data_IF_155141267561
#
_entry.id   IF_155141267561
#
_cell.length_a   1.000
_cell.length_b   1.000
_cell.length_c   1.000
_cell.angle_alpha   90.00
_cell.angle_beta   90.00
_cell.angle_gamma   90.00
#
_symmetry.space_group_name_H-M   'P 1'
#
loop_
_entity.id
_entity.type
_entity.pdbx_description
1 polymer ?
#
# COMPACT_ATOMS: atom_id res chain seq x y z
N UNK A 1 -43.77 38.45 -21.00
CA UNK A 1 -42.99 38.16 -22.96
C UNK A 1 -41.51 38.08 -22.43
N UNK A 2 -41.15 36.57 -22.01
CA UNK A 2 -40.70 36.11 -22.83
C UNK A 2 -39.07 36.43 -22.72
N UNK A 3 -38.09 35.78 -22.56
CA UNK A 3 -36.84 35.11 -23.07
C UNK A 3 -35.60 34.38 -22.32
N UNK A 4 -35.44 32.88 -21.65
CA UNK A 4 -34.54 31.99 -21.33
C UNK A 4 -34.86 30.61 -22.16
N UNK A 5 -34.22 30.01 -22.94
CA UNK A 5 -33.38 28.99 -22.73
C UNK A 5 -32.06 29.21 -23.68
N UNK A 6 -30.66 29.17 -23.18
CA UNK A 6 -29.92 29.26 -24.16
C UNK A 6 -28.07 28.72 -23.69
N UNK A 7 -28.39 28.33 -22.75
CA UNK A 7 -27.18 28.12 -21.78
C UNK A 7 -26.87 26.57 -21.58
N UNK A 8 -27.90 25.81 -21.56
CA UNK A 8 -28.25 24.44 -21.18
C UNK A 8 -27.51 23.57 -22.43
N UNK A 9 -27.37 23.81 -23.32
CA UNK A 9 -26.07 22.84 -24.71
C UNK A 9 -24.36 23.13 -24.68
N UNK A 10 -24.40 24.00 -23.91
CA UNK A 10 -22.89 24.33 -23.83
C UNK A 10 -22.21 23.47 -22.75
N UNK A 11 -23.20 23.73 -21.51
CA UNK A 11 -22.67 22.88 -20.60
C UNK A 11 -22.61 21.13 -20.53
N UNK A 12 -23.51 21.01 -21.35
CA UNK A 12 -23.68 19.63 -21.71
C UNK A 12 -22.80 18.84 -22.26
N UNK A 13 -22.19 19.60 -23.27
CA UNK A 13 -20.86 19.02 -24.35
C UNK A 13 -19.55 19.52 -23.83
N UNK A 14 -19.56 20.19 -22.61
CA UNK A 14 -18.22 20.35 -21.87
C UNK A 14 -18.14 19.05 -21.25
N UNK A 15 -19.40 19.14 -19.86
CA UNK A 15 -19.32 17.39 -19.05
C UNK A 15 -19.11 16.21 -20.10
N UNK A 16 -19.40 16.15 -20.78
CA UNK A 16 -19.52 14.86 -21.70
C UNK A 16 -17.58 14.59 -22.54
N UNK A 17 -16.99 15.47 -22.72
CA UNK A 17 -15.84 15.80 -22.91
C UNK A 17 -14.73 15.07 -22.01
N UNK A 18 -15.38 15.64 -20.48
CA UNK A 18 -14.61 15.47 -19.31
C UNK A 18 -14.77 14.24 -19.29
N UNK A 19 -16.00 13.49 -19.24
CA UNK A 19 -16.16 11.78 -18.40
C UNK A 19 -15.67 11.40 -19.44
N UNK A 20 -15.36 11.24 -20.94
CA UNK A 20 -14.60 10.32 -21.75
C UNK A 20 -13.09 10.57 -21.55
N UNK A 21 -12.35 11.75 -21.40
CA UNK A 21 -10.93 11.76 -20.59
C UNK A 21 -10.63 11.21 -19.82
N UNK A 22 -11.35 11.37 -18.63
CA UNK A 22 -11.57 10.80 -17.02
C UNK A 22 -11.61 9.07 -17.74
N UNK A 23 -12.35 9.18 -18.25
CA UNK A 23 -12.51 7.36 -18.47
C UNK A 23 -11.19 7.12 -19.38
N UNK A 24 -10.93 7.72 -20.17
CA UNK A 24 -9.95 6.87 -20.70
C UNK A 24 -8.68 7.13 -19.80
N UNK A 25 -8.12 8.36 -18.96
CA UNK A 25 -7.17 8.45 -17.68
C UNK A 25 -6.84 6.86 -16.71
N UNK A 26 -7.96 6.95 -16.68
CA UNK A 26 -8.40 5.80 -15.87
C UNK A 26 -8.47 4.38 -16.56
N UNK A 27 -8.81 3.98 -17.57
CA UNK A 27 -8.18 2.90 -18.33
C UNK A 27 -6.89 2.49 -18.62
N UNK A 28 -6.51 4.14 -19.19
CA UNK A 28 -4.67 4.12 -19.13
C UNK A 28 -4.27 3.65 -17.50
N UNK A 29 -4.67 4.25 -16.34
CA UNK A 29 -3.85 3.48 -15.24
C UNK A 29 -3.94 2.14 -14.41
N UNK A 30 -5.30 1.67 -15.45
CA UNK A 30 -5.37 -0.10 -14.93
C UNK A 30 -4.87 -0.50 -15.76
N UNK A 31 -4.39 -0.22 -17.26
CA UNK A 31 -3.39 -0.96 -17.63
C UNK A 31 -2.39 -0.66 -17.31
N UNK A 32 -1.94 -0.03 -16.97
CA UNK A 32 -0.42 0.45 -16.22
C UNK A 32 -0.12 0.01 -15.42
N UNK A 33 -1.23 0.05 -14.51
CA UNK A 33 -1.08 -0.70 -13.15
C UNK A 33 -0.81 -2.62 -12.96
N UNK A 34 -2.02 -3.03 -13.69
CA UNK A 34 -1.62 -4.57 -14.17
C UNK A 34 -0.57 -5.27 -15.00
N UNK A 35 -0.10 -3.90 -16.35
CA UNK A 35 1.43 -4.32 -16.75
C UNK A 35 2.58 -4.61 -15.16
N UNK A 36 2.22 -3.23 -14.38
CA UNK A 36 3.24 -3.43 -14.27
C UNK A 36 3.87 -4.22 -12.79
N UNK A 37 2.42 -4.70 -12.30
CA UNK A 37 2.03 -6.16 -11.78
C UNK A 37 2.48 -7.26 -12.36
N UNK A 38 2.23 -7.48 -13.75
CA UNK A 38 2.87 -8.83 -14.10
C UNK A 38 4.83 -8.77 -14.52
N UNK A 39 4.96 -7.51 -14.83
CA UNK A 39 6.14 -7.13 -14.22
C UNK A 39 7.09 -7.81 -13.53
N UNK A 40 7.05 -7.00 -12.68
CA UNK A 40 7.00 -7.09 -11.30
C UNK A 40 7.26 -8.87 -10.95
N UNK A 41 6.01 -9.67 -11.25
CA UNK A 41 6.06 -10.76 -10.85
C UNK A 41 7.26 -11.51 -12.02
N UNK A 42 6.89 -11.03 -13.32
CA UNK A 42 8.14 -11.88 -14.31
C UNK A 42 9.54 -11.73 -13.81
N UNK A 43 9.69 -10.26 -13.38
CA UNK A 43 11.41 -10.25 -12.53
C UNK A 43 11.55 -11.02 -11.28
N UNK A 44 10.76 -11.14 -10.64
CA UNK A 44 10.86 -11.83 -9.40
C UNK A 44 10.82 -13.48 -10.21
N UNK A 45 10.67 -13.62 -10.75
CA UNK A 45 10.05 -15.46 -11.53
C UNK A 45 11.17 -15.65 -12.36
N UNK A 46 11.76 -14.36 -13.15
CA UNK A 46 12.80 -14.81 -14.19
C UNK A 46 14.57 -14.75 -13.27
N UNK A 47 14.51 -13.72 -12.64
CA UNK A 47 15.58 -13.67 -11.74
C UNK A 47 15.65 -14.20 -10.05
N UNK A 48 15.02 -15.18 -10.30
CA UNK A 48 14.98 -16.01 -9.19
C UNK A 48 16.29 -16.83 -8.72
N UNK A 49 16.85 -17.37 -9.66
CA UNK A 49 17.88 -17.69 -9.19
C UNK A 49 19.02 -17.16 -8.44
N UNK A 50 19.18 -15.49 -9.06
CA UNK A 50 20.17 -14.49 -8.83
C UNK A 50 19.28 -13.93 -7.41
N UNK A 51 17.89 -13.73 -7.14
CA UNK A 51 17.38 -13.50 -5.79
C UNK A 51 17.41 -14.36 -4.50
N UNK A 52 17.48 -15.20 -4.93
CA UNK A 52 17.66 -16.74 -3.90
C UNK A 52 19.11 -17.06 -3.87
N UNK A 53 20.23 -15.99 -4.41
CA UNK A 53 21.77 -16.56 -4.03
C UNK A 53 21.81 -16.00 -2.84
N UNK A 54 21.07 -15.22 -1.99
CA UNK A 54 21.90 -14.48 -0.78
C UNK A 54 20.11 -14.15 -0.28
N UNK A 55 20.27 -14.62 1.55
CA UNK A 55 19.17 -14.19 2.09
C UNK A 55 18.38 -13.03 2.35
N UNK A 56 19.76 -12.20 2.21
CA UNK A 56 19.06 -10.41 2.01
C UNK A 56 18.64 -10.10 0.99
N UNK A 57 18.88 -10.75 -0.02
CA UNK A 57 18.18 -10.54 -1.57
C UNK A 57 16.69 -10.97 -1.86
N UNK A 58 16.81 -12.47 -1.05
CA UNK A 58 15.26 -13.02 -1.43
C UNK A 58 14.18 -12.51 -0.44
N UNK A 59 15.02 -11.71 1.01
CA UNK A 59 14.00 -11.69 1.76
C UNK A 59 13.72 -9.96 1.53
N UNK A 60 14.69 -9.25 1.29
CA UNK A 60 14.34 -7.82 1.04
C UNK A 60 14.20 -7.28 -0.32
N UNK A 61 14.47 -7.66 -1.65
CA UNK A 61 14.14 -7.36 -2.50
C UNK A 61 13.03 -8.40 -3.53
N UNK A 62 12.97 -9.86 -3.14
CA UNK A 62 12.07 -10.47 -3.84
C UNK A 62 10.59 -10.48 -2.77
N UNK A 63 10.71 -10.29 -1.63
CA UNK A 63 9.52 -10.20 -0.75
C UNK A 63 8.61 -8.77 -0.76
N UNK A 64 9.35 -7.23 -0.94
CA UNK A 64 8.48 -6.75 -1.67
C UNK A 64 8.20 -6.14 -3.14
N UNK A 65 8.92 -7.10 -4.23
CA UNK A 65 8.58 -7.52 -5.55
C UNK A 65 7.45 -7.99 -5.50
N UNK A 66 7.16 -8.97 -4.95
CA UNK A 66 5.91 -9.94 -5.12
C UNK A 66 4.88 -9.41 -4.32
N UNK A 67 4.91 -8.77 -3.32
CA UNK A 67 4.38 -7.83 -2.28
C UNK A 67 3.44 -6.50 -3.32
N UNK A 68 4.63 -6.16 -4.40
CA UNK A 68 4.44 -4.81 -4.73
C UNK A 68 3.30 -5.14 -6.02
N UNK A 69 3.71 -6.38 -6.69
CA UNK A 69 2.87 -7.25 -8.11
C UNK A 69 1.51 -7.35 -8.02
N UNK A 70 1.11 -7.72 -6.84
CA UNK A 70 0.00 -8.09 -5.66
C UNK A 70 -0.82 -6.62 -5.55
N UNK A 71 -0.41 -5.47 -5.30
CA UNK A 71 -0.58 -4.51 -4.90
C UNK A 71 -1.50 -3.50 -5.77
N UNK A 72 -0.23 -3.86 -7.43
CA UNK A 72 -0.53 -3.73 -8.32
C UNK A 72 -1.76 -3.75 -9.09
N UNK A 73 -1.92 -5.25 -9.10
CA UNK A 73 -3.20 -5.77 -9.29
C UNK A 73 -4.18 -6.02 -8.96
N UNK A 74 -4.19 -5.38 -7.41
CA UNK A 74 -5.36 -4.57 -6.65
C UNK A 74 -6.48 -3.43 -7.71
N UNK A 75 -4.96 -2.54 -7.72
CA UNK A 75 -5.55 -1.51 -8.56
C UNK A 75 -6.41 -1.38 -9.84
N UNK A 76 -5.78 -2.82 -10.51
CA UNK A 76 -6.79 -2.92 -11.65
C UNK A 76 -7.89 -3.90 -11.59
N UNK A 77 -8.31 -3.98 -10.25
CA UNK A 77 -9.89 -4.84 -10.15
C UNK A 77 -10.46 -4.29 -10.08
N UNK A 78 -11.84 -4.67 -10.63
CA UNK A 78 -13.21 -4.02 -11.07
C UNK A 78 -13.54 -3.29 -10.01
N UNK A 79 -14.28 -1.91 -9.68
CA UNK A 79 -14.95 -1.53 -8.33
C UNK A 79 -15.21 -2.34 -7.74
N UNK A 80 -15.78 -3.65 -7.95
CA UNK A 80 -17.06 -4.37 -7.04
C UNK A 80 -16.55 -5.51 -6.11
N UNK A 81 -15.08 -5.77 -6.51
CA UNK A 81 -13.92 -6.22 -5.63
C UNK A 81 -13.46 -5.25 -4.41
N UNK A 82 -13.31 -4.02 -4.52
CA UNK A 82 -12.92 -3.45 -3.93
C UNK A 82 -13.77 -3.03 -2.90
N UNK A 83 -14.93 -3.26 -2.85
CA UNK A 83 -16.05 -2.91 -1.83
C UNK A 83 -16.87 -3.96 -0.84
N UNK A 84 -16.22 -5.17 -1.17
CA UNK A 84 -16.62 -6.71 -0.37
C UNK A 84 -16.85 -6.11 0.98
N UNK A 85 -18.06 -6.53 1.46
CA UNK A 85 -18.52 -6.70 3.06
C UNK A 85 -17.41 -7.38 3.81
N UNK A 86 -17.29 -7.91 3.66
CA UNK A 86 -15.56 -8.55 4.25
C UNK A 86 -14.64 -7.93 4.63
N UNK A 87 -14.49 -6.79 4.31
CA UNK A 87 -12.79 -6.13 4.61
C UNK A 87 -13.61 -4.81 4.29
N UNK A 88 -15.19 -4.31 5.03
CA UNK A 88 -15.61 -3.01 4.79
C UNK A 88 -14.87 -2.17 5.92
N UNK A 89 -14.12 -2.59 7.23
CA UNK A 89 -13.19 -2.11 7.46
C UNK A 89 -11.62 -1.94 7.45
N UNK A 90 -11.63 -2.93 6.74
CA UNK A 90 -9.86 -3.07 6.30
C UNK A 90 -9.04 -4.12 6.67
N UNK A 91 -10.00 -4.47 8.24
CA UNK A 91 -9.40 -5.87 9.18
C UNK A 91 -8.80 -6.72 8.37
N UNK A 92 -9.98 -7.18 7.79
CA UNK A 92 -9.76 -8.59 6.84
C UNK A 92 -7.98 -8.93 6.45
N UNK A 93 -8.17 -7.82 5.48
CA UNK A 93 -6.73 -7.82 4.50
C UNK A 93 -5.71 -7.98 4.98
N UNK A 94 -5.90 -6.59 6.48
CA UNK A 94 -4.55 -6.72 7.42
C UNK A 94 -4.20 -7.91 7.95
N UNK A 95 -4.92 -8.46 8.70
CA UNK A 95 -5.04 -9.60 9.46
C UNK A 95 -4.19 -10.46 8.47
N UNK A 96 -4.74 -10.85 7.32
CA UNK A 96 -4.42 -11.69 6.44
C UNK A 96 -3.22 -11.89 6.10
N UNK A 97 -2.86 -9.92 5.56
CA UNK A 97 -1.29 -10.14 5.15
C UNK A 97 -0.39 -10.20 6.16
N UNK A 98 -0.30 -9.86 7.20
CA UNK A 98 0.24 -9.68 8.73
C UNK A 98 0.06 -11.16 9.17
N UNK A 99 -0.16 -12.11 8.87
CA UNK A 99 -0.36 -13.32 8.90
C UNK A 99 0.46 -14.07 8.00
N UNK A 100 0.17 -13.96 6.62
CA UNK A 100 0.96 -14.48 5.84
C UNK A 100 2.58 -13.98 6.02
N UNK A 101 2.68 -12.68 6.39
CA UNK A 101 3.95 -12.11 6.53
C UNK A 101 4.40 -12.76 7.36
N UNK A 102 4.22 -12.82 8.81
CA UNK A 102 4.64 -13.76 10.38
C UNK A 102 4.66 -15.14 9.75
N UNK A 103 4.34 -15.86 8.85
CA UNK A 103 4.40 -17.19 8.74
C UNK A 103 6.24 -17.30 7.57
N UNK A 104 6.24 -16.58 7.12
CA UNK A 104 6.85 -16.52 6.20
C UNK A 104 8.29 -16.11 6.35
N UNK A 105 8.51 -15.37 7.78
CA UNK A 105 9.20 -14.81 8.71
C UNK A 105 9.93 -16.08 9.36
N UNK A 106 9.38 -17.04 9.05
CA UNK A 106 9.71 -17.86 9.75
C UNK A 106 10.72 -19.16 8.98
N UNK A 107 12.26 -19.05 9.43
CA UNK A 107 13.35 -19.24 8.60
C UNK A 107 13.10 -20.56 8.11
N UNK A 108 12.68 -21.99 8.79
CA UNK A 108 12.53 -22.82 8.44
C UNK A 108 11.12 -23.36 7.10
N UNK A 109 10.28 -21.78 6.74
CA UNK A 109 9.40 -22.03 5.52
C UNK A 109 10.48 -21.39 4.51
N UNK A 110 11.46 -20.61 4.82
CA UNK A 110 12.17 -20.20 3.45
C UNK A 110 13.16 -20.99 3.30
N UNK A 111 13.44 -22.26 4.03
CA UNK A 111 14.54 -22.93 3.91
C UNK A 111 13.55 -24.37 3.18
N UNK A 112 12.29 -24.43 3.72
CA UNK A 112 11.76 -25.56 2.93
C UNK A 112 11.25 -24.80 1.00
N UNK A 113 10.55 -23.62 1.22
CA UNK A 113 10.41 -23.30 -0.29
C UNK A 113 11.43 -23.26 -1.17
N UNK A 114 13.12 -23.08 -0.95
CA UNK A 114 14.33 -23.47 -2.15
C UNK A 114 14.23 -24.45 -1.89
N UNK A 115 13.74 -25.61 -1.17
CA UNK A 115 14.08 -27.20 -1.63
C UNK A 115 12.75 -27.82 -2.26
N UNK A 116 11.65 -27.30 -1.95
CA UNK A 116 10.26 -27.49 -2.45
C UNK A 116 10.04 -26.91 -3.84
N UNK A 117 9.20 -26.92 -4.93
CA UNK A 117 9.00 -25.98 -5.87
C UNK A 117 7.23 -25.60 -5.72
N UNK A 118 6.66 -26.83 -4.96
CA UNK A 118 5.11 -26.62 -4.43
C UNK A 118 5.27 -25.43 -3.41
N UNK A 119 6.25 -25.51 -2.69
CA UNK A 119 6.39 -24.70 -0.96
C UNK A 119 6.93 -23.25 -1.73
N UNK A 120 7.40 -23.23 -2.95
CA UNK A 120 7.69 -21.58 -3.45
C UNK A 120 6.94 -21.17 -3.79
N UNK A 121 6.30 -22.21 -5.07
CA UNK A 121 4.77 -21.36 -5.94
C UNK A 121 3.57 -21.18 -4.37
N UNK A 122 3.76 -21.58 -3.31
CA UNK A 122 2.56 -21.55 -2.08
C UNK A 122 3.50 -19.87 -1.56
N UNK A 123 4.59 -20.06 -1.64
CA UNK A 123 5.30 -18.36 -1.07
C UNK A 123 5.34 -17.17 -1.75
N UNK A 124 5.25 -17.69 -3.01
CA UNK A 124 4.94 -16.75 -4.02
C UNK A 124 3.26 -16.55 -4.22
N UNK A 125 2.58 -17.07 -4.74
CA UNK A 125 1.44 -16.55 -4.25
C UNK A 125 0.82 -16.23 -3.12
N UNK A 126 1.25 -16.77 -1.40
CA UNK A 126 0.93 -16.10 -0.58
C UNK A 126 1.60 -14.26 -0.49
N UNK A 127 2.72 -14.10 -1.24
CA UNK A 127 3.05 -12.41 -1.15
C UNK A 127 2.65 -11.98 -1.71
N UNK A 128 2.10 -12.28 -3.34
CA UNK A 128 1.23 -11.39 -4.31
C UNK A 128 -0.23 -11.20 -3.43
N UNK A 129 -1.08 -12.26 -2.65
CA UNK A 129 -1.87 -12.29 -2.00
C UNK A 129 -2.11 -11.31 -1.12
N UNK A 130 -1.22 -11.07 -0.12
CA UNK A 130 -0.46 -10.05 0.53
C UNK A 130 -0.47 -9.11 0.70
N UNK A 131 0.55 -8.94 -0.71
CA UNK A 131 0.28 -7.59 -1.14
C UNK A 131 -1.21 -6.81 -1.90
N UNK A 132 -2.01 -7.85 -2.17
CA UNK A 132 -3.41 -6.99 -2.68
C UNK A 132 -4.45 -7.91 -1.59
N UNK A 133 -3.99 -8.16 -0.69
CA UNK A 133 -4.87 -7.76 0.14
C UNK A 133 -4.96 -6.43 0.76
N UNK A 134 -3.45 -6.16 1.31
CA UNK A 134 -3.33 -4.65 2.07
C UNK A 134 -3.41 -3.81 0.97
N UNK A 135 -3.26 -3.34 0.01
CA UNK A 135 -3.76 -3.03 -1.04
C UNK A 135 -5.43 -2.16 -0.98
N UNK A 136 -6.16 -3.24 -1.17
CA UNK A 136 -7.66 -3.71 -1.12
C UNK A 136 -8.17 -2.96 0.60
N UNK A 137 -7.33 -3.15 1.72
CA UNK A 137 -7.44 -2.53 3.03
C UNK A 137 -6.69 -1.62 3.41
N UNK A 138 -6.07 -0.64 2.36
CA UNK A 138 -5.61 0.63 3.00
C UNK A 138 -6.52 1.63 3.08
N UNK A 139 -7.53 2.03 2.16
CA UNK A 139 -8.62 2.96 2.08
C UNK A 139 -9.34 2.67 3.43
N UNK A 140 -10.12 1.85 3.44
CA UNK A 140 -11.36 1.39 4.63
C UNK A 140 -10.57 1.32 5.70
N UNK A 141 -9.10 1.18 6.06
CA UNK A 141 -9.08 0.97 7.41
C UNK A 141 -8.35 2.98 7.99
N UNK A 142 -9.18 2.63 8.98
CA UNK A 142 -8.93 4.12 9.52
C UNK A 142 -7.37 4.21 9.81
N UNK A 143 -6.87 5.25 10.08
CA UNK A 143 -5.44 5.88 10.91
C UNK A 143 -5.22 4.97 12.11
N UNK A 144 -5.97 4.69 12.90
CA UNK A 144 -5.99 4.15 14.29
C UNK A 144 -5.59 2.37 13.64
N UNK A 145 -6.14 2.03 12.96
CA UNK A 145 -6.21 0.38 12.42
C UNK A 145 -4.75 0.40 11.29
N UNK A 146 -4.46 1.60 11.10
CA UNK A 146 -3.35 1.41 10.11
C UNK A 146 -1.91 1.58 10.74
N UNK A 147 -2.15 2.11 12.03
CA UNK A 147 -0.76 2.50 12.83
C UNK A 147 -0.95 1.26 13.60
N UNK A 148 -1.93 0.55 14.29
CA UNK A 148 -1.83 -0.69 14.99
C UNK A 148 -1.07 -1.73 14.06
N UNK A 149 -1.32 -1.75 12.82
CA UNK A 149 -0.82 -3.06 11.74
C UNK A 149 0.02 -3.03 11.87
N UNK A 150 0.32 -1.81 11.05
CA UNK A 150 1.98 -1.24 10.74
C UNK A 150 2.89 -1.42 11.50
N UNK A 151 2.36 -1.02 12.90
CA UNK A 151 3.60 -0.59 13.94
C UNK A 151 4.01 -1.90 14.42
N UNK A 152 3.03 -2.73 14.54
CA UNK A 152 3.26 -4.19 15.21
C UNK A 152 4.15 -5.55 14.03
N UNK A 153 3.56 -4.64 12.29
CA UNK A 153 4.65 -5.51 11.38
C UNK A 153 6.03 -4.99 11.24
N UNK A 154 6.00 -3.86 11.53
CA UNK A 154 7.44 -2.63 11.87
C UNK A 154 8.41 -3.27 12.97
N UNK A 155 7.69 -3.72 14.25
CA UNK A 155 8.16 -4.09 15.75
C UNK A 155 8.51 -5.44 14.95
N UNK A 156 7.65 -6.28 14.92
CA UNK A 156 8.22 -7.94 14.39
C UNK A 156 9.51 -8.00 13.44
N UNK A 157 9.37 -6.95 12.19
CA UNK A 157 10.36 -6.92 11.21
C UNK A 157 11.64 -7.01 12.22
N UNK A 158 11.47 -5.26 12.74
CA UNK A 158 12.82 -4.91 13.39
C UNK A 158 13.55 -5.91 14.87
N UNK A 159 12.41 -6.87 15.36
CA UNK A 159 13.08 -8.12 16.69
C UNK A 159 13.34 -9.10 15.34
N UNK A 160 13.06 -9.47 14.65
CA UNK A 160 13.46 -10.69 13.53
C UNK A 160 14.57 -9.83 12.80
N UNK A 161 15.19 -9.27 12.99
CA UNK A 161 16.02 -8.37 12.02
C UNK A 161 17.55 -8.59 13.08
N UNK A 162 16.93 -8.03 14.56
CA UNK A 162 17.38 -8.27 15.91
C UNK A 162 18.21 -9.58 16.06
N UNK A 163 17.13 -10.72 15.96
CA UNK A 163 17.68 -12.24 16.40
C UNK A 163 18.73 -12.52 15.26
N UNK A 164 17.86 -11.94 13.99
CA UNK A 164 19.43 -12.83 13.37
C UNK A 164 20.41 -11.96 13.84
N UNK A 165 20.74 -10.78 14.07
CA UNK A 165 22.20 -10.31 14.39
C UNK A 165 22.79 -10.99 15.29
N UNK A 166 21.86 -11.52 16.10
CA UNK A 166 22.52 -11.67 18.00
C UNK A 166 22.55 -13.18 17.89
N UNK A 167 22.11 -14.12 17.36
CA UNK A 167 21.97 -15.55 16.95
C UNK A 167 23.51 -16.21 16.84
N UNK A 168 24.31 -16.79 17.61
CA UNK A 168 25.26 -17.53 17.30
C UNK A 168 25.00 -18.64 16.44
N UNK A 169 23.86 -18.65 16.33
CA UNK A 169 23.32 -20.22 15.68
C UNK A 169 23.39 -19.58 14.09
N UNK A 170 23.51 -20.85 13.15
CA UNK A 170 22.09 -20.93 11.40
C UNK A 170 21.23 -20.91 11.92
N UNK A 171 20.03 -19.99 11.37
CA UNK A 171 19.17 -20.34 12.05
C UNK A 171 18.52 -20.79 10.17
N UNK A 172 18.54 -20.37 9.38
CA UNK A 172 18.35 -21.06 7.90
C UNK A 172 19.42 -22.14 7.50
N UNK A 173 19.90 -22.97 7.14
CA UNK A 173 20.10 -24.43 6.93
C UNK A 173 21.03 -23.70 5.33
N UNK A 174 20.17 -23.08 4.75
CA UNK A 174 20.82 -22.72 3.14
C UNK A 174 21.85 -21.54 2.78
N UNK A 175 21.91 -21.07 4.42
CA UNK A 175 22.33 -19.46 3.49
C UNK A 175 23.50 -19.63 5.03
N UNK A 176 24.79 -18.85 4.59
CA UNK A 176 25.91 -18.70 5.78
C UNK A 176 25.06 -17.63 6.58
N UNK A 177 25.90 -17.65 7.67
CA UNK A 177 25.88 -16.51 8.97
C UNK A 177 25.89 -15.19 8.83
N UNK A 178 26.84 -15.01 7.84
CA UNK A 178 27.38 -13.46 7.28
C UNK A 178 25.96 -12.71 7.03
N UNK A 179 25.48 -13.53 5.60
CA UNK A 179 24.42 -13.19 4.71
C UNK A 179 22.80 -13.04 6.07
N UNK A 180 23.03 -13.76 7.17
CA UNK A 180 22.11 -14.00 8.17
C UNK A 180 21.95 -12.64 8.53
N UNK A 181 23.67 -12.14 9.35
CA UNK A 181 24.04 -10.75 9.95
C UNK A 181 23.59 -9.65 9.20
N UNK A 182 23.70 -9.50 8.03
CA UNK A 182 23.86 -8.80 7.14
C UNK A 182 21.78 -8.70 6.65
N UNK A 183 21.34 -9.50 6.60
CA UNK A 183 19.98 -9.72 6.40
C UNK A 183 19.57 -8.79 7.73
N UNK A 184 19.98 -9.01 8.60
CA UNK A 184 19.29 -8.52 9.80
C UNK A 184 19.66 -6.99 10.44
N UNK A 185 20.70 -6.75 9.76
CA UNK A 185 20.87 -5.06 9.82
C UNK A 185 19.87 -4.30 8.48
N UNK A 186 19.71 -5.10 7.47
CA UNK A 186 18.73 -4.74 6.41
C UNK A 186 17.14 -4.53 6.88
N UNK A 187 16.71 -5.57 8.01
CA UNK A 187 15.66 -5.22 8.17
C UNK A 187 15.10 -4.43 9.13
N UNK A 188 16.33 -3.88 10.16
CA UNK A 188 15.86 -3.30 11.42
C UNK A 188 15.91 -1.88 10.76
N UNK A 189 17.00 -1.51 9.81
CA UNK A 189 17.23 0.17 9.02
C UNK A 189 16.14 0.23 8.09
N UNK A 190 15.23 -1.08 7.79
CA UNK A 190 14.10 -0.87 6.64
C UNK A 190 13.31 -0.47 7.52
N UNK A 191 12.84 -1.20 8.84
CA UNK A 191 11.99 -0.50 9.55
C UNK A 191 11.94 0.55 10.35
N UNK A 192 12.88 0.68 10.98
CA UNK A 192 12.96 2.05 11.10
C UNK A 192 12.96 3.23 10.04
N UNK A 193 13.33 2.84 9.25
CA UNK A 193 13.20 4.05 7.79
C UNK A 193 11.88 4.37 7.81
N UNK A 194 11.51 2.92 7.60
CA UNK A 194 9.56 3.09 7.25
C UNK A 194 8.83 3.51 8.28
N UNK A 195 9.34 3.38 9.26
CA UNK A 195 8.41 3.96 10.24
C UNK A 195 8.50 5.42 10.94
N UNK A 196 9.44 6.21 10.68
CA UNK A 196 10.12 7.41 10.56
C UNK A 196 9.25 8.34 9.81
N UNK A 197 8.96 7.27 8.37
CA UNK A 197 8.55 8.31 6.67
C UNK A 197 7.24 8.12 7.13
N UNK A 198 6.40 6.67 7.93
CA UNK A 198 4.62 7.03 7.83
C UNK A 198 4.49 7.78 9.25
N UNK A 199 5.43 7.80 10.28
CA UNK A 199 5.48 8.67 11.00
C UNK A 199 5.21 10.36 10.71
N UNK A 200 6.22 10.44 9.89
CA UNK A 200 5.94 12.16 9.48
C UNK A 200 5.10 12.40 8.58
N UNK A 201 4.48 11.33 7.76
CA UNK A 201 3.17 11.58 7.11
C UNK A 201 2.40 11.96 7.89
N UNK A 202 1.65 10.86 8.99
CA UNK A 202 1.06 11.28 10.06
C UNK A 202 1.00 12.67 10.46
N UNK A 203 2.15 13.21 11.48
CA UNK A 203 2.09 14.54 11.60
C UNK A 203 2.46 15.16 10.74
N UNK A 204 2.65 15.44 9.89
CA UNK A 204 2.14 16.37 8.40
C UNK A 204 0.80 16.47 8.55
N UNK A 205 0.16 15.42 8.24
CA UNK A 205 -1.37 15.89 8.05
C UNK A 205 -2.51 16.19 9.05
N UNK A 206 -1.80 16.29 10.14
CA UNK A 206 -2.03 16.03 11.73
C UNK A 206 -2.33 17.74 11.68
N UNK A 207 -0.97 18.35 11.35
CA UNK A 207 -0.69 19.77 11.59
C UNK A 207 -1.23 20.72 10.39
N UNK A 208 -1.46 20.17 9.16
CA UNK A 208 -2.16 20.71 8.26
C UNK A 208 -3.89 20.69 8.28
N UNK A 209 -4.00 19.85 8.95
CA UNK A 209 -5.83 20.00 9.47
C UNK A 209 -5.98 21.00 10.85
N UNK A 210 -5.05 21.14 11.75
CA UNK A 210 -4.84 22.06 12.94
C UNK A 210 -5.20 23.62 12.34
N UNK A 211 -3.63 23.77 11.12
CA UNK A 211 -3.66 24.82 10.69
C UNK A 211 -5.32 25.17 10.17
N UNK A 212 -6.20 24.58 9.25
CA UNK A 212 -7.44 24.95 8.51
C UNK A 212 -8.13 25.27 9.56
N UNK A 213 -8.01 24.32 10.84
CA UNK A 213 -9.40 24.34 12.01
C UNK A 213 -9.03 26.22 12.81
N UNK A 214 -7.44 26.65 12.71
CA UNK A 214 -7.46 27.85 13.14
C UNK A 214 -7.59 28.98 12.24
N UNK A 215 -8.02 28.57 10.98
CA UNK A 215 -7.86 30.13 9.90
C UNK A 215 -8.90 30.72 10.44
N UNK A 216 -9.21 32.39 10.59
CA UNK A 216 -10.37 32.73 11.24
C UNK A 216 -11.49 32.22 10.60
N UNK A 217 -12.35 32.45 10.74
CA UNK A 217 -14.05 32.02 9.93
C UNK A 217 -14.49 33.24 9.63
N UNK A 218 -13.79 33.92 8.10
CA UNK A 218 -14.43 34.80 7.33
C UNK A 218 -15.67 35.32 7.76
N UNK A 219 -16.72 36.05 8.53
CA UNK A 219 -18.04 35.99 8.79
C UNK A 219 -18.19 36.90 7.15
N UNK A 220 -18.94 36.21 6.86
CA UNK A 220 -19.76 37.26 5.69
C UNK A 220 -19.81 38.68 5.91
N UNK A 221 -19.29 39.54 5.56
CA UNK A 221 -19.47 41.34 5.67
C UNK A 221 -20.84 41.14 5.43
N UNK A 222 -21.60 41.67 7.04
CA UNK A 222 -23.06 42.13 6.92
C UNK A 222 -23.43 42.97 5.60
N UNK A 223 -24.11 42.64 4.39
CA UNK A 223 -24.63 43.55 3.98
C UNK A 223 -25.80 44.46 4.24
N UNK A 224 -25.14 45.76 4.00
CA UNK A 224 -25.95 46.99 5.10
C UNK A 224 -27.03 46.57 3.93
N UNK A 225 -28.37 46.34 4.28
CA UNK A 225 -29.85 46.74 3.84
C UNK A 225 -29.81 48.06 4.12
N UNK A 226 -29.26 48.93 3.01
CA UNK A 226 -29.77 50.32 3.36
C UNK A 226 -31.19 50.36 2.32
N UNK A 227 -31.83 50.60 2.86
CA UNK A 227 -33.53 50.57 2.09
C UNK A 227 -33.63 51.99 1.97
N UNK A 228 -33.57 52.64 0.59
CA UNK A 228 -33.91 53.94 0.31
C UNK A 228 -34.87 54.42 1.21
N UNK A 229 -35.57 55.08 1.46
CA UNK A 229 -36.74 55.81 2.67
C UNK A 229 -37.29 56.77 0.78
N UNK A 230 -38.25 56.51 -0.13
CA UNK A 230 -38.83 57.76 -0.58
C UNK A 230 -39.59 58.07 -0.23
N UNK A 231 -40.19 59.42 0.26
CA UNK A 231 -40.82 60.51 0.15
C UNK A 231 -42.03 60.22 -1.03
#
# INVERSE_FOLDING_TARGET
MSQAPKLTYFDSCFRFKDKRFHAFLLKNSILLQGMAGAAALAVAVLARQWLEASMWRHMVLQFPLLLLAGAAWAGALPPAWQGRSINQYGITGWVAASSILAVLMIPRVLDLALLRPGVEVAKCTALVLAGLALRLSWQPAGRVLQFFFLGNLLAMTAIVGLLYIDSPLRLCNAYLQDDQIRLGQWLVGISATLGLLWLGTVTHEVMQREAQTCAPRQFPAAQDDEKPHSK
#
